data_IF_597507008862
#
_entry.id   IF_597507008862
#
_cell.length_a   1.000
_cell.length_b   1.000
_cell.length_c   1.000
_cell.angle_alpha   90.00
_cell.angle_beta   90.00
_cell.angle_gamma   90.00
#
_symmetry.space_group_name_H-M   'P 1'
#
loop_
_entity.id
_entity.type
_entity.pdbx_description
1 polymer ?
#
# COMPACT_ATOMS: atom_id res chain seq x y z
N UNK A 1 9.85 2.55 5.89
CA UNK A 1 8.85 3.25 6.12
C UNK A 1 7.88 3.10 5.27
N UNK A 2 6.75 4.23 5.49
CA UNK A 2 5.65 4.38 4.71
C UNK A 2 5.88 5.53 3.89
N UNK A 3 5.86 5.74 3.18
CA UNK A 3 5.33 6.53 2.00
C UNK A 3 4.62 6.84 1.40
N UNK A 4 3.39 7.47 2.27
CA UNK A 4 2.34 8.37 1.44
C UNK A 4 2.55 9.51 0.97
N UNK A 5 2.72 9.20 -0.41
CA UNK A 5 3.40 10.57 -1.31
C UNK A 5 2.21 11.24 -2.37
N UNK A 6 1.11 10.52 -3.10
CA UNK A 6 0.15 10.63 -3.42
C UNK A 6 -0.65 11.79 -2.96
N UNK A 7 -1.25 11.66 -1.59
CA UNK A 7 -2.30 12.76 -0.87
C UNK A 7 -1.61 12.78 0.42
N UNK A 8 -2.35 13.84 1.06
CA UNK A 8 -2.30 13.76 2.58
C UNK A 8 -4.07 13.74 2.93
N UNK A 9 -3.44 14.05 4.28
CA UNK A 9 -5.00 13.95 4.91
C UNK A 9 -5.29 15.03 5.01
N UNK A 10 -6.78 15.22 5.06
CA UNK A 10 -7.40 16.96 4.87
C UNK A 10 -6.84 17.79 6.04
N UNK A 11 -7.13 16.97 7.38
CA UNK A 11 -6.46 17.50 8.67
C UNK A 11 -4.75 17.83 8.57
N UNK A 12 -4.30 17.85 7.48
CA UNK A 12 -2.80 17.89 7.85
C UNK A 12 -2.95 19.73 7.43
N UNK A 13 -1.57 20.22 8.05
CA UNK A 13 -1.38 21.78 7.81
C UNK A 13 -1.49 22.25 7.10
N UNK A 14 -0.76 21.99 5.88
CA UNK A 14 -0.63 22.22 4.23
C UNK A 14 -2.22 22.21 3.75
N UNK A 15 -3.02 21.42 3.70
CA UNK A 15 -4.39 22.04 3.29
C UNK A 15 -5.64 22.46 4.59
N UNK A 16 -5.63 21.76 5.63
CA UNK A 16 -6.21 22.46 7.04
C UNK A 16 -7.79 22.65 6.51
N UNK A 17 -8.52 21.39 6.08
CA UNK A 17 -9.77 21.88 5.74
C UNK A 17 -10.74 21.54 6.66
N UNK A 18 -9.99 20.84 7.91
CA UNK A 18 -10.89 20.74 9.45
C UNK A 18 -10.68 21.94 10.07
N UNK A 19 -10.04 22.79 9.92
CA UNK A 19 -9.56 24.19 10.22
C UNK A 19 -8.59 24.27 11.81
N UNK A 20 -8.11 23.43 11.87
CA UNK A 20 -7.10 23.11 13.04
C UNK A 20 -6.35 23.86 13.43
N UNK A 21 -5.59 24.37 12.29
CA UNK A 21 -4.25 25.19 12.26
C UNK A 21 -4.78 26.76 12.29
N UNK A 22 -5.60 26.83 11.46
CA UNK A 22 -6.42 28.53 10.96
C UNK A 22 -6.42 29.82 12.25
N UNK A 23 -5.99 29.51 13.08
CA UNK A 23 -6.05 30.23 14.16
C UNK A 23 -5.00 30.14 15.63
N UNK A 24 -4.44 29.09 15.10
CA UNK A 24 -3.32 28.42 15.75
C UNK A 24 -1.52 29.40 15.60
N UNK A 25 -1.53 30.40 16.58
CA UNK A 25 -0.04 30.82 16.73
C UNK A 25 1.13 30.02 16.34
N UNK A 26 1.59 30.57 15.16
CA UNK A 26 2.87 30.19 14.69
C UNK A 26 2.80 28.65 13.65
N UNK A 27 1.64 28.66 13.41
CA UNK A 27 0.97 28.46 11.90
C UNK A 27 0.71 28.93 11.03
N UNK A 28 1.36 28.71 9.45
CA UNK A 28 0.35 29.18 8.50
C UNK A 28 -0.52 28.96 8.09
N UNK A 29 -1.53 29.59 7.47
CA UNK A 29 -2.75 29.15 7.20
C UNK A 29 -2.92 28.22 6.21
N UNK A 30 -3.85 27.11 6.29
CA UNK A 30 -4.04 26.32 4.93
C UNK A 30 -4.44 26.20 3.88
N UNK A 31 -4.07 25.94 2.66
CA UNK A 31 -4.36 26.04 1.23
C UNK A 31 -5.58 25.68 1.28
N UNK A 32 -6.81 25.49 1.71
CA UNK A 32 -8.16 25.46 1.98
C UNK A 32 -8.83 26.74 2.67
N UNK A 33 -7.74 27.29 3.19
CA UNK A 33 -8.57 28.18 3.96
C UNK A 33 -8.33 29.48 3.48
N UNK A 34 -7.24 29.71 2.89
CA UNK A 34 -6.87 31.58 2.01
C UNK A 34 -6.01 31.03 0.64
N UNK A 35 -6.64 31.27 0.01
CA UNK A 35 -6.21 31.87 -1.85
C UNK A 35 -4.32 31.98 -1.68
N UNK A 36 -4.07 32.83 -0.66
CA UNK A 36 -2.67 33.62 -0.38
C UNK A 36 -1.64 32.52 0.54
N UNK A 37 -2.11 31.24 0.75
CA UNK A 37 -1.58 30.13 1.58
C UNK A 37 0.00 29.85 1.04
N UNK A 38 1.11 29.92 1.75
CA UNK A 38 2.26 29.23 1.11
C UNK A 38 2.16 28.05 0.60
N UNK A 39 0.89 27.01 0.70
CA UNK A 39 0.87 25.90 0.58
C UNK A 39 -0.26 25.53 -0.73
N UNK A 40 -0.70 26.78 -0.84
CA UNK A 40 -1.63 26.55 -2.02
C UNK A 40 -1.29 25.96 -3.02
N UNK A 41 -0.10 25.63 -3.92
CA UNK A 41 0.29 25.10 -4.65
C UNK A 41 1.00 23.80 -4.75
N UNK A 42 0.82 23.34 -3.37
CA UNK A 42 0.52 22.17 -3.15
C UNK A 42 -0.63 21.40 -3.74
N UNK A 43 -1.70 21.96 -3.94
CA UNK A 43 -3.18 21.44 -4.24
C UNK A 43 -3.36 21.91 -5.37
N UNK A 44 -3.97 20.86 -6.51
CA UNK A 44 -5.20 21.46 -7.61
C UNK A 44 -6.10 21.76 -7.24
N UNK A 45 -6.72 23.58 -6.85
CA UNK A 45 -8.16 23.56 -7.04
C UNK A 45 -8.91 23.93 -8.58
N UNK A 46 -9.95 23.35 -8.55
CA UNK A 46 -10.51 24.02 -9.74
C UNK A 46 -11.21 24.95 -9.95
N UNK A 47 -11.87 25.57 -8.79
CA UNK A 47 -12.17 26.59 -8.58
C UNK A 47 -12.00 27.89 -8.25
N UNK A 48 -11.44 28.86 -8.78
CA UNK A 48 -10.11 30.37 -8.00
C UNK A 48 -10.83 30.90 -7.28
N UNK A 49 -12.66 30.90 -7.23
CA UNK A 49 -12.66 32.13 -6.78
C UNK A 49 -13.88 31.59 -5.40
N UNK A 50 -13.54 30.22 -5.01
CA UNK A 50 -14.30 29.62 -3.88
C UNK A 50 -13.92 29.95 -2.15
N UNK A 51 -12.28 30.75 -2.35
CA UNK A 51 -11.92 30.87 -0.93
C UNK A 51 -12.63 32.07 -0.34
N UNK A 52 -12.79 32.10 0.55
CA UNK A 52 -12.09 31.46 2.04
C UNK A 52 -13.03 29.98 2.00
N UNK A 53 -12.43 28.65 2.52
CA UNK A 53 -12.32 27.40 2.70
C UNK A 53 -12.93 26.90 1.08
N UNK A 54 -11.92 26.85 0.49
CA UNK A 54 -12.20 26.01 -1.14
C UNK A 54 -12.60 24.74 -0.74
N UNK A 55 -13.63 23.95 -1.18
CA UNK A 55 -13.31 22.78 -0.87
C UNK A 55 -13.62 21.99 -2.28
N UNK A 56 -13.48 23.11 -3.63
CA UNK A 56 -13.44 21.92 -5.13
C UNK A 56 -11.50 22.36 -5.21
N UNK A 57 -10.83 21.32 -4.27
CA UNK A 57 -9.40 20.61 -4.85
C UNK A 57 -9.54 19.04 -5.24
N UNK A 58 -8.97 18.62 -5.90
CA UNK A 58 -8.16 17.54 -6.50
C UNK A 58 -8.28 16.60 -4.67
N UNK A 59 -8.80 15.05 -4.85
CA UNK A 59 -8.86 14.26 -3.86
C UNK A 59 -7.94 13.06 -4.62
N UNK A 60 -7.83 12.03 -4.25
CA UNK A 60 -7.27 11.07 -5.05
C UNK A 60 -8.84 9.96 -4.69
N UNK A 61 -9.02 9.26 -6.10
CA UNK A 61 -10.46 8.76 -6.41
C UNK A 61 -11.57 9.99 -5.85
N UNK A 62 -11.39 11.11 -6.03
CA UNK A 62 -12.48 12.09 -5.25
C UNK A 62 -12.48 12.08 -3.97
N UNK A 63 -12.04 11.38 -2.94
CA UNK A 63 -12.16 11.49 -2.25
C UNK A 63 -11.39 12.66 -1.14
N UNK A 64 -12.43 13.36 -0.54
CA UNK A 64 -11.83 15.07 -0.13
C UNK A 64 -11.10 14.78 1.39
N UNK A 65 -11.16 13.79 1.91
CA UNK A 65 -10.02 13.54 3.02
C UNK A 65 -8.86 12.69 2.43
N UNK A 66 -8.40 12.95 1.34
CA UNK A 66 -7.34 12.43 0.88
C UNK A 66 -6.98 13.66 -0.17
N UNK A 67 -6.91 14.65 0.19
CA UNK A 67 -5.98 15.81 -0.74
C UNK A 67 -5.18 15.39 -1.89
N UNK A 68 -4.83 15.65 -3.06
CA UNK A 68 -4.27 14.83 -3.91
C UNK A 68 -3.04 15.68 -3.53
N UNK A 69 -1.63 15.32 -3.30
CA UNK A 69 -0.55 16.34 -4.30
C UNK A 69 -0.20 16.64 -5.30
N UNK A 70 0.13 17.77 -5.71
CA UNK A 70 0.11 18.48 -7.14
C UNK A 70 1.75 18.85 -7.21
N UNK A 71 2.66 18.19 -7.33
CA UNK A 71 4.20 18.15 -7.89
C UNK A 71 4.50 19.18 -8.90
N UNK A 72 3.84 18.62 -10.16
CA UNK A 72 3.76 19.51 -11.14
C UNK A 72 3.56 20.75 -11.40
N UNK A 73 2.99 21.70 -10.51
CA UNK A 73 2.61 22.94 -10.39
C UNK A 73 3.32 23.69 -8.91
N UNK A 74 4.61 22.55 -7.98
CA UNK A 74 4.72 23.02 -7.12
C UNK A 74 6.46 22.40 -6.94
N UNK A 75 7.21 23.15 -7.07
CA UNK A 75 8.46 22.55 -7.50
C UNK A 75 9.51 22.65 -5.70
N UNK A 76 8.62 23.76 -4.90
CA UNK A 76 8.73 23.83 -3.46
C UNK A 76 8.59 21.89 -2.90
N UNK A 77 7.25 21.68 -3.29
CA UNK A 77 6.63 20.31 -2.37
C UNK A 77 7.52 19.42 -3.09
N UNK A 78 7.92 19.24 -4.23
CA UNK A 78 8.86 17.89 -5.19
C UNK A 78 10.01 18.02 -4.78
N UNK A 79 10.85 19.08 -4.29
CA UNK A 79 12.30 18.90 -3.57
C UNK A 79 12.01 18.99 -1.80
N UNK A 80 10.87 19.03 -1.46
CA UNK A 80 11.04 18.63 -0.28
C UNK A 80 10.61 17.29 0.05
N UNK A 81 9.68 16.50 -0.75
CA UNK A 81 9.32 15.05 -0.87
C UNK A 81 10.97 14.21 -1.02
N UNK A 82 11.42 14.83 -2.06
CA UNK A 82 12.83 14.19 -2.78
C UNK A 82 13.99 14.16 -1.42
N UNK A 83 13.61 15.58 -0.36
CA UNK A 83 14.35 15.31 0.87
C UNK A 83 13.96 14.56 1.80
N UNK A 84 12.49 14.07 2.32
CA UNK A 84 12.11 13.12 3.04
C UNK A 84 12.68 12.20 2.40
N UNK A 85 12.87 11.99 1.50
CA UNK A 85 13.36 10.68 1.14
C UNK A 85 14.93 10.57 1.16
N UNK A 86 15.61 11.35 1.18
CA UNK A 86 16.77 11.26 1.71
C UNK A 86 17.34 11.35 3.01
N UNK A 87 16.47 12.29 3.85
CA UNK A 87 16.37 12.29 5.65
C UNK A 87 16.65 10.99 6.09
N UNK A 88 15.40 10.18 6.12
CA UNK A 88 14.96 9.17 6.85
C UNK A 88 15.89 7.94 6.23
N UNK A 89 16.44 7.40 5.47
CA UNK A 89 17.69 6.50 5.29
C UNK A 89 19.07 6.97 5.55
N UNK A 90 18.60 7.92 6.08
CA UNK A 90 20.46 8.72 6.36
C UNK A 90 20.60 8.82 8.09
N UNK A 91 21.89 8.93 8.46
CA UNK A 91 22.23 8.79 9.74
C UNK A 91 21.31 10.51 10.23
N UNK A 92 20.64 10.33 11.52
CA UNK A 92 20.96 9.16 12.33
C UNK A 92 19.38 8.19 12.41
N UNK A 93 18.37 8.42 11.34
CA UNK A 93 17.22 7.71 11.66
C UNK A 93 18.05 6.19 10.42
N UNK A 94 18.36 6.11 9.94
CA UNK A 94 19.38 4.97 8.76
C UNK A 94 17.96 4.04 8.72
N UNK A 95 16.71 3.90 8.31
CA UNK A 95 15.85 3.75 7.55
C UNK A 95 16.34 2.49 6.50
N UNK A 96 15.67 1.43 6.74
CA UNK A 96 16.40 0.39 5.26
C UNK A 96 15.99 0.44 4.33
N UNK A 97 14.58 1.55 3.76
CA UNK A 97 13.88 1.80 2.94
C UNK A 97 12.43 2.28 2.88
N UNK A 98 12.38 2.63 1.59
CA UNK A 98 10.84 2.94 1.78
C UNK A 98 9.76 1.53 0.90
N UNK A 99 8.23 1.91 1.80
CA UNK A 99 7.23 0.85 1.21
C UNK A 99 6.54 2.88 0.25
N UNK A 100 6.23 2.79 -0.61
CA UNK A 100 5.36 3.76 -1.18
C UNK A 100 3.95 3.49 -1.58
N UNK A 101 3.20 4.27 -1.07
CA UNK A 101 1.70 4.13 -1.08
C UNK A 101 1.24 4.53 -2.35
N UNK A 102 0.34 3.61 -3.01
CA UNK A 102 -0.23 3.91 -4.24
C UNK A 102 0.82 4.76 -5.55
N UNK A 103 2.10 4.12 -5.73
CA UNK A 103 2.83 4.89 -6.09
C UNK A 103 2.59 4.99 -7.63
N UNK A 104 1.55 4.39 -8.45
CA UNK A 104 1.04 4.24 -9.93
C UNK A 104 0.48 6.00 -9.54
N UNK A 105 -0.39 6.21 -8.86
CA UNK A 105 -1.21 7.27 -8.64
C UNK A 105 -0.81 8.61 -8.81
N UNK A 106 0.83 8.66 -7.93
CA UNK A 106 1.21 9.90 -7.55
C UNK A 106 1.73 10.99 -9.03
N UNK A 107 1.41 12.05 -9.11
CA UNK A 107 1.47 13.06 -10.55
C UNK A 107 0.18 13.38 -11.16
N UNK A 108 -0.16 13.83 -12.06
CA UNK A 108 -1.62 13.80 -13.14
C UNK A 108 -0.81 13.23 -14.11
N UNK A 109 0.11 12.75 -14.72
CA UNK A 109 0.48 12.29 -16.02
C UNK A 109 1.49 10.82 -15.56
N UNK A 110 1.26 10.04 -16.42
CA UNK A 110 2.69 8.45 -16.20
C UNK A 110 4.20 9.05 -16.64
N UNK A 111 4.08 10.09 -17.29
CA UNK A 111 5.42 10.47 -17.83
C UNK A 111 5.89 11.03 -16.11
N UNK A 112 5.18 11.84 -15.99
CA UNK A 112 5.29 12.59 -14.83
C UNK A 112 6.03 11.76 -13.75
N UNK A 113 4.92 11.10 -13.36
CA UNK A 113 5.26 9.57 -12.52
C UNK A 113 6.92 8.86 -12.66
N UNK A 114 6.70 8.71 -13.94
CA UNK A 114 8.21 8.10 -13.98
C UNK A 114 9.40 9.05 -13.62
N UNK A 115 9.22 9.95 -14.10
CA UNK A 115 10.26 11.08 -14.05
C UNK A 115 10.25 11.27 -12.15
N UNK A 116 9.08 11.58 -11.61
CA UNK A 116 9.62 11.61 -10.30
C UNK A 116 10.38 10.31 -9.28
N UNK A 117 9.36 9.06 -9.88
CA UNK A 117 10.23 7.82 -9.36
C UNK A 117 11.73 7.94 -9.58
N UNK A 118 12.52 8.15 -10.74
CA UNK A 118 13.68 8.34 -10.89
C UNK A 118 14.53 9.05 -10.11
N UNK A 119 13.84 10.56 -10.14
CA UNK A 119 14.40 11.67 -9.45
C UNK A 119 14.72 11.30 -7.68
N UNK A 120 13.29 10.78 -6.98
CA UNK A 120 13.31 9.58 -5.92
C UNK A 120 14.74 8.35 -5.80
N UNK A 121 14.48 7.67 -6.64
CA UNK A 121 15.63 6.51 -6.55
C UNK A 121 16.74 7.26 -6.42
N UNK A 122 17.44 8.34 -7.31
CA UNK A 122 18.56 9.16 -7.20
C UNK A 122 18.79 9.36 -5.86
N UNK A 123 17.53 10.72 -5.10
CA UNK A 123 17.74 10.73 -3.70
C UNK A 123 17.96 9.92 -2.92
N UNK A 124 17.44 8.97 -2.88
CA UNK A 124 17.48 8.13 -1.60
C UNK A 124 18.55 7.29 -2.07
N UNK A 125 19.12 6.23 -3.31
CA UNK A 125 20.29 5.97 -3.47
C UNK A 125 22.12 6.57 -3.20
N UNK A 126 21.69 8.00 -3.20
CA UNK A 126 22.58 8.93 -3.01
C UNK A 126 23.19 8.82 -1.67
N UNK A 127 22.24 8.95 -0.85
CA UNK A 127 21.70 9.21 0.93
C UNK A 127 22.20 7.08 1.35
N UNK A 128 21.53 6.74 0.80
CA UNK A 128 21.97 5.08 1.26
C UNK A 128 21.71 4.16 0.08
N UNK A 129 22.61 3.96 -0.63
CA UNK A 129 22.77 2.86 -2.15
C UNK A 129 22.38 1.63 -1.61
N UNK A 130 22.29 1.01 -0.38
CA UNK A 130 21.90 -0.26 0.70
C UNK A 130 19.83 -0.01 0.81
N UNK A 131 19.68 1.07 0.91
CA UNK A 131 17.79 1.42 0.93
C UNK A 131 17.20 0.52 0.02
N UNK A 132 16.59 -0.17 0.14
CA UNK A 132 15.41 -0.44 -0.65
C UNK A 132 13.96 0.49 -0.95
N UNK A 133 13.71 0.49 -2.31
CA UNK A 133 12.72 1.25 -2.74
C UNK A 133 11.21 0.13 -3.49
N UNK A 134 10.80 0.18 -2.31
CA UNK A 134 9.29 -1.05 -2.61
C UNK A 134 7.84 -0.52 -2.72
N UNK A 135 7.09 -0.98 -3.77
CA UNK A 135 5.97 0.18 -4.43
C UNK A 135 5.07 -0.66 -3.80
N UNK A 136 3.70 -0.24 -3.60
CA UNK A 136 2.62 -0.81 -3.78
C UNK A 136 2.26 -0.49 -5.26
N UNK A 137 1.69 -1.70 -5.56
CA UNK A 137 0.96 -1.70 -6.99
C UNK A 137 0.55 -2.81 -7.24
N UNK A 138 -0.96 -3.46 -7.91
CA UNK A 138 -1.67 -4.12 -8.43
C UNK A 138 -1.53 -4.87 -9.53
N UNK A 139 -0.93 -4.17 -10.55
CA UNK A 139 -1.03 -4.50 -11.84
C UNK A 139 0.45 -4.89 -12.48
N UNK A 140 0.70 -4.60 -13.68
CA UNK A 140 2.15 -5.71 -14.32
C UNK A 140 2.63 -3.74 -13.73
N UNK A 141 4.16 -3.96 -13.10
CA UNK A 141 4.83 -2.92 -12.91
C UNK A 141 6.19 -2.96 -13.23
N UNK A 142 6.11 -3.81 -14.48
CA UNK A 142 7.32 -4.06 -15.91
C UNK A 142 8.04 -2.77 -15.75
N UNK A 143 7.37 -1.30 -15.83
CA UNK A 143 7.57 -0.21 -16.86
C UNK A 143 8.66 0.38 -15.86
N UNK A 144 8.30 0.40 -14.67
CA UNK A 144 8.50 0.71 -13.32
C UNK A 144 10.41 0.57 -12.38
N UNK A 145 9.80 -1.51 -13.08
CA UNK A 145 11.15 -2.32 -12.54
C UNK A 145 12.25 -2.20 -13.53
N UNK A 146 12.36 -1.59 -14.41
CA UNK A 146 13.37 -1.06 -15.35
C UNK A 146 14.95 -0.61 -14.64
N UNK A 147 15.12 -0.72 -13.41
CA UNK A 147 16.51 -0.55 -12.20
C UNK A 147 16.50 0.85 -12.14
N UNK A 148 15.90 1.74 -12.91
CA UNK A 148 16.08 3.24 -12.73
C UNK A 148 14.68 3.95 -11.83
N UNK A 149 13.97 3.01 -10.95
CA UNK A 149 12.86 4.01 -10.34
C UNK A 149 12.44 2.53 -8.92
N UNK A 150 11.55 1.82 -8.80
CA UNK A 150 11.54 0.77 -7.82
C UNK A 150 12.53 -0.31 -7.86
N UNK A 151 12.77 -0.78 -6.91
CA UNK A 151 14.06 -1.89 -6.50
C UNK A 151 12.48 -3.47 -7.03
N UNK A 152 11.27 -3.01 -6.31
CA UNK A 152 10.86 -4.30 -6.34
C UNK A 152 8.86 -3.48 -5.74
N UNK A 153 8.14 -4.98 -5.69
CA UNK A 153 6.73 -4.06 -5.41
C UNK A 153 6.10 -5.01 -4.47
N UNK A 154 5.18 -4.81 -3.55
CA UNK A 154 4.45 -5.70 -2.78
C UNK A 154 3.54 -6.54 -4.20
N UNK A 155 3.74 -7.94 -3.75
CA UNK A 155 3.68 -9.39 -5.13
C UNK A 155 2.13 -9.46 -4.98
N UNK A 156 1.18 -8.82 -5.21
CA UNK A 156 -0.36 -9.36 -5.57
C UNK A 156 -0.22 -10.11 -6.42
N UNK A 157 -0.03 -9.99 -7.75
CA UNK A 157 -0.69 -10.74 -8.49
C UNK A 157 0.99 -11.52 -9.23
N UNK A 158 1.59 -11.86 -8.65
CA UNK A 158 3.00 -13.43 -8.99
C UNK A 158 2.67 -14.47 -7.68
N UNK A 159 2.10 -13.70 -6.74
CA UNK A 159 1.78 -14.38 -5.49
C UNK A 159 0.65 -14.40 -4.46
N UNK A 160 0.66 -13.34 -3.96
CA UNK A 160 -0.93 -13.32 -2.93
C UNK A 160 -2.22 -13.81 -3.77
N UNK A 161 -2.46 -13.43 -4.58
CA UNK A 161 -3.82 -13.91 -5.52
C UNK A 161 -3.63 -15.18 -5.74
N UNK A 162 -2.68 -15.98 -6.69
CA UNK A 162 -2.58 -16.81 -7.18
C UNK A 162 -2.95 -17.81 -6.09
N UNK A 163 -2.20 -17.49 -4.72
CA UNK A 163 -1.94 -18.66 -4.19
C UNK A 163 -3.42 -18.46 -3.01
N UNK A 164 -3.87 -17.51 -2.93
CA UNK A 164 -5.25 -17.32 -2.55
C UNK A 164 -6.64 -18.38 -2.98
N UNK A 165 -6.60 -17.92 -4.54
CA UNK A 165 -7.43 -18.51 -4.76
C UNK A 165 -7.38 -20.28 -5.60
N UNK A 166 -6.22 -20.73 -5.68
CA UNK A 166 -5.38 -22.08 -5.80
C UNK A 166 -5.66 -22.84 -4.26
N UNK A 167 -5.45 -21.87 -3.11
CA UNK A 167 -5.76 -22.58 -1.73
C UNK A 167 -7.51 -22.58 -1.27
N UNK A 168 -7.76 -21.89 -1.81
CA UNK A 168 -8.86 -20.89 -0.91
C UNK A 168 -10.66 -20.75 -1.69
N UNK A 169 -10.11 -20.67 -2.59
CA UNK A 169 -11.12 -20.36 -3.59
C UNK A 169 -11.60 -18.60 -3.70
N UNK A 170 -11.36 -18.14 -2.82
CA UNK A 170 -11.21 -16.61 -2.72
C UNK A 170 -10.63 -15.46 -3.63
N UNK A 171 -11.08 -14.84 -3.49
CA UNK A 171 -10.61 -12.87 -3.63
C UNK A 171 -9.95 -12.27 -2.66
N UNK A 172 -9.01 -11.57 -2.70
CA UNK A 172 -8.28 -11.40 -1.48
C UNK A 172 -8.99 -10.24 -0.39
N UNK A 173 -10.27 -9.53 -0.59
CA UNK A 173 -11.20 -9.08 0.12
C UNK A 173 -12.18 -9.67 0.73
N UNK A 174 -12.07 -11.32 0.42
CA UNK A 174 -13.78 -12.15 0.60
C UNK A 174 -14.83 -11.41 0.31
N UNK A 175 -14.97 -10.63 -0.86
CA UNK A 175 -15.84 -9.98 -1.45
C UNK A 175 -16.48 -11.07 -3.03
N UNK A 176 -15.86 -12.12 -3.37
CA UNK A 176 -16.20 -12.74 -4.51
C UNK A 176 -15.54 -14.23 -3.82
N UNK A 177 -16.32 -15.18 -4.49
CA UNK A 177 -15.96 -16.92 -4.32
C UNK A 177 -15.52 -17.59 -5.81
N UNK A 178 -14.26 -17.66 -5.92
CA UNK A 178 -13.52 -18.49 -7.24
C UNK A 178 -13.46 -19.67 -6.78
N UNK A 179 -14.53 -20.56 -7.22
CA UNK A 179 -14.30 -21.58 -6.71
C UNK A 179 -14.27 -22.30 -8.18
N UNK A 180 -14.15 -21.17 -9.19
CA UNK A 180 -13.27 -22.32 -10.69
C UNK A 180 -11.64 -22.08 -10.34
N UNK A 181 -11.17 -21.57 -9.57
CA UNK A 181 -9.74 -21.33 -9.39
C UNK A 181 -9.46 -22.58 -8.17
N UNK A 182 -10.06 -22.77 -7.49
CA UNK A 182 -10.18 -23.57 -6.26
C UNK A 182 -9.26 -24.68 -6.62
N UNK A 183 -8.18 -25.26 -6.39
CA UNK A 183 -7.56 -26.58 -6.81
C UNK A 183 -7.29 -26.69 -8.06
N UNK A 184 -7.32 -25.70 -9.22
CA UNK A 184 -6.91 -25.33 -10.50
C UNK A 184 -5.46 -25.52 -10.53
N UNK A 185 -4.73 -26.40 -10.76
CA UNK A 185 -3.38 -26.41 -10.75
C UNK A 185 -3.02 -25.62 -11.96
N UNK A 186 -3.94 -25.84 -13.61
CA UNK A 186 -3.42 -25.04 -14.61
C UNK A 186 -3.09 -23.77 -14.51
N UNK A 187 -4.75 -23.06 -13.77
CA UNK A 187 -4.49 -21.65 -13.72
C UNK A 187 -4.07 -21.16 -12.58
N UNK A 188 -3.46 -21.87 -11.37
CA UNK A 188 -2.57 -21.41 -10.95
C UNK A 188 -0.76 -21.45 -11.46
N UNK A 189 -0.01 -22.40 -12.18
CA UNK A 189 0.68 -22.02 -13.01
C UNK A 189 0.85 -21.09 -14.01
N UNK A 190 -0.10 -21.46 -14.72
CA UNK A 190 -0.28 -20.05 -15.54
C UNK A 190 -0.25 -18.32 -15.08
N UNK A 191 -0.91 -18.26 -14.07
CA UNK A 191 -1.00 -16.98 -13.56
C UNK A 191 0.41 -16.66 -12.88
N UNK A 192 1.07 -17.67 -12.21
CA UNK A 192 2.24 -17.15 -11.58
C UNK A 192 3.78 -17.41 -12.34
N UNK A 193 3.60 -17.82 -13.67
CA UNK A 193 4.49 -18.30 -14.85
C UNK A 193 4.16 -16.59 -15.71
N UNK A 194 2.94 -16.26 -15.91
CA UNK A 194 2.41 -15.08 -16.58
C UNK A 194 3.20 -13.84 -16.05
N UNK A 195 2.83 -13.70 -14.27
CA UNK A 195 2.89 -12.25 -13.55
C UNK A 195 4.71 -12.66 -13.34
N UNK A 196 5.28 -13.60 -12.94
CA UNK A 196 6.78 -13.63 -12.67
C UNK A 196 7.44 -13.17 -13.58
N UNK A 197 6.67 -13.47 -15.12
CA UNK A 197 7.28 -12.53 -16.34
C UNK A 197 7.46 -11.98 -16.18
N UNK A 198 6.97 -10.82 -15.65
CA UNK A 198 7.05 -9.50 -16.02
C UNK A 198 8.24 -8.68 -15.17
N UNK A 199 8.53 -9.37 -13.75
CA UNK A 199 9.69 -8.88 -13.15
C UNK A 199 10.88 -9.28 -13.87
N UNK A 200 12.04 -8.06 -13.35
CA UNK A 200 13.24 -8.28 -13.67
C UNK A 200 13.71 -9.32 -12.86
N UNK A 201 14.38 -10.43 -12.75
CA UNK A 201 15.22 -11.39 -12.14
C UNK A 201 15.17 -10.55 -10.35
N UNK A 202 16.47 -9.97 -10.14
CA UNK A 202 17.09 -9.17 -9.21
C UNK A 202 15.18 -8.78 -8.17
N UNK A 203 14.27 -7.54 -8.72
CA UNK A 203 13.40 -7.25 -8.28
C UNK A 203 12.57 -8.48 -7.64
N UNK A 204 12.13 -9.71 -9.00
CA UNK A 204 11.64 -10.88 -8.72
C UNK A 204 11.91 -11.17 -6.79
N UNK A 205 13.02 -11.71 -6.88
CA UNK A 205 14.23 -12.14 -5.44
C UNK A 205 13.81 -11.02 -4.70
N UNK A 206 13.05 -10.25 -4.64
CA UNK A 206 13.29 -9.16 -3.41
C UNK A 206 11.83 -8.79 -3.52
N UNK A 207 10.85 -9.49 -4.13
CA UNK A 207 9.61 -8.67 -4.02
C UNK A 207 8.38 -9.69 -2.60
N UNK A 208 7.66 -8.56 -2.08
CA UNK A 208 7.20 -8.82 -0.70
C UNK A 208 5.86 -10.03 -0.82
N UNK A 209 6.45 -11.19 -1.19
CA UNK A 209 5.40 -12.19 -0.86
C UNK A 209 4.79 -12.46 0.49
N UNK A 210 3.77 -11.67 0.46
CA UNK A 210 2.89 -11.71 1.67
C UNK A 210 1.53 -12.59 1.33
N UNK A 211 0.39 -13.24 2.47
CA UNK A 211 -0.50 -13.83 2.49
C UNK A 211 -1.55 -12.75 2.94
N UNK A 212 -1.24 -12.07 3.81
CA UNK A 212 -2.40 -10.87 4.49
C UNK A 212 -1.25 -10.02 4.56
N UNK A 213 -2.38 -8.46 4.49
CA UNK A 213 -1.40 -7.15 5.01
C UNK A 213 -3.24 -6.02 5.82
N UNK A 214 -3.03 -5.15 5.85
CA UNK A 214 -3.44 -4.22 6.35
C UNK A 214 -4.64 -3.45 5.84
N UNK A 215 -4.80 -4.02 4.18
CA UNK A 215 -6.17 -3.91 3.21
C UNK A 215 -6.90 -4.98 3.50
N UNK A 216 -6.45 -6.21 2.87
CA UNK A 216 -7.40 -7.42 2.82
C UNK A 216 -7.98 -8.10 4.23
N UNK A 217 -8.85 -8.71 3.57
CA UNK A 217 -8.84 -10.41 4.91
C UNK A 217 -7.57 -10.94 4.98
N UNK A 218 -7.49 -11.17 6.05
CA UNK A 218 -6.65 -12.49 6.21
C UNK A 218 -6.63 -13.49 5.32
N UNK A 219 -5.40 -13.84 5.34
CA UNK A 219 -5.40 -15.47 5.01
C UNK A 219 -6.38 -16.40 5.64
N UNK A 220 -5.51 -16.77 6.90
CA UNK A 220 -6.57 -17.57 7.87
C UNK A 220 -8.13 -17.64 7.97
N UNK A 221 -8.96 -16.33 7.46
CA UNK A 221 -10.24 -16.18 7.43
C UNK A 221 -10.70 -16.46 5.81
N UNK A 222 -10.51 -16.16 5.10
CA UNK A 222 -10.46 -16.78 3.12
C UNK A 222 -10.57 -18.09 3.39
N UNK A 223 -9.65 -19.39 4.60
CA UNK A 223 -9.68 -20.21 4.31
C UNK A 223 -11.39 -20.86 4.94
N UNK A 224 -12.09 -20.30 5.46
CA UNK A 224 -13.07 -20.28 5.71
C UNK A 224 -14.54 -20.40 4.33
N UNK A 225 -14.27 -19.76 2.88
CA UNK A 225 -14.71 -19.88 2.12
C UNK A 225 -16.01 -19.03 1.94
N UNK A 226 -15.62 -17.65 3.28
CA UNK A 226 -17.39 -17.21 3.45
C UNK A 226 -17.32 -16.08 2.49
N UNK A 227 -18.00 -15.58 1.41
CA UNK A 227 -18.10 -14.20 1.10
C UNK A 227 -18.73 -13.08 1.73
N UNK A 228 -18.11 -11.64 2.40
CA UNK A 228 -18.28 -11.43 2.94
C UNK A 228 -17.21 -9.92 3.92
N UNK A 229 -18.25 -9.38 4.83
CA UNK A 229 -17.52 -8.48 5.16
C UNK A 229 -17.88 -7.97 6.74
N UNK A 230 -16.90 -7.34 7.71
CA UNK A 230 -17.35 -7.24 8.86
C UNK A 230 -19.04 -6.67 9.03
N UNK A 231 -19.30 -5.32 8.31
CA UNK A 231 -20.66 -4.48 7.67
C UNK A 231 -21.56 -5.55 7.50
N UNK A 232 -21.59 -6.99 7.24
CA UNK A 232 -22.62 -7.85 6.46
C UNK A 232 -22.76 -8.91 7.83
N UNK A 233 -21.46 -9.39 7.98
CA UNK A 233 -21.33 -10.30 8.46
C UNK A 233 -20.95 -10.76 9.97
N UNK A 234 -20.54 -9.44 10.28
CA UNK A 234 -20.33 -9.21 11.89
C UNK A 234 -18.30 -10.02 11.98
N UNK A 235 -18.06 -8.97 12.83
CA UNK A 235 -16.54 -9.36 12.91
C UNK A 235 -16.19 -10.87 13.33
N UNK A 236 -17.24 -11.48 14.56
CA UNK A 236 -16.84 -13.19 14.42
C UNK A 236 -16.86 -14.07 13.66
N UNK A 237 -17.54 -13.72 12.83
CA UNK A 237 -17.61 -14.28 11.42
C UNK A 237 -16.27 -14.95 10.64
N UNK A 238 -15.41 -13.97 10.79
CA UNK A 238 -14.08 -14.07 10.72
C UNK A 238 -13.25 -15.11 11.23
N UNK A 239 -13.37 -15.79 12.23
CA UNK A 239 -12.79 -17.11 12.95
C UNK A 239 -13.76 -18.35 12.57
N UNK A 240 -14.40 -18.30 12.26
CA UNK A 240 -15.71 -19.46 12.23
C UNK A 240 -15.11 -20.28 11.04
N UNK A 241 -14.93 -21.69 11.56
CA UNK A 241 -14.72 -22.34 10.18
C UNK A 241 -13.62 -22.63 9.60
N UNK A 242 -12.87 -21.72 10.08
CA UNK A 242 -11.13 -21.44 9.47
C UNK A 242 -10.45 -22.84 9.52
N UNK A 243 -9.43 -22.97 8.03
CA UNK A 243 -8.85 -24.54 8.12
C UNK A 243 -7.24 -24.10 8.47
N UNK A 244 -6.74 -23.72 9.27
CA UNK A 244 -5.40 -24.35 9.69
C UNK A 244 -4.25 -24.92 8.72
N UNK A 245 -4.79 -26.03 8.26
CA UNK A 245 -4.06 -27.41 7.88
C UNK A 245 -3.86 -26.20 6.41
N UNK A 246 -5.00 -25.62 5.67
CA UNK A 246 -4.68 -24.63 4.30
C UNK A 246 -3.79 -23.48 4.78
N UNK A 247 -3.73 -22.64 5.72
CA UNK A 247 -2.59 -21.48 6.24
C UNK A 247 -1.24 -22.25 6.17
N UNK A 248 -1.07 -24.05 6.64
CA UNK A 248 0.35 -24.35 6.59
C UNK A 248 0.59 -24.29 5.37
N UNK A 249 -0.19 -24.89 4.59
CA UNK A 249 -0.16 -25.27 3.35
C UNK A 249 0.55 -23.62 2.15
N UNK A 250 0.09 -22.67 2.85
CA UNK A 250 0.21 -21.44 1.83
C UNK A 250 1.18 -21.02 2.72
N UNK A 251 1.68 -21.19 4.09
CA UNK A 251 3.46 -20.70 4.52
C UNK A 251 4.37 -21.19 4.05
N UNK A 252 4.16 -22.89 3.62
CA UNK A 252 4.81 -23.72 2.83
C UNK A 252 5.51 -22.80 1.82
N UNK A 253 4.55 -22.67 0.89
CA UNK A 253 4.88 -21.84 -0.34
C UNK A 253 5.31 -20.53 -0.42
N UNK A 254 4.81 -19.68 0.51
CA UNK A 254 5.01 -18.55 0.92
C UNK A 254 6.85 -18.42 1.56
N UNK A 255 7.38 -19.48 2.19
CA UNK A 255 8.55 -19.92 2.85
C UNK A 255 9.44 -20.55 1.52
N UNK A 256 9.07 -20.97 0.33
CA UNK A 256 10.02 -21.43 -0.27
C UNK A 256 9.38 -20.99 -1.94
N UNK A 257 8.85 -20.16 -2.76
CA UNK A 257 8.63 -19.32 -3.29
C UNK A 257 9.45 -18.51 -3.23
N UNK A 258 9.94 -18.03 -5.25
CA UNK A 258 10.91 -16.59 -5.28
C UNK A 258 10.79 -15.36 -4.53
N UNK A 259 11.22 -14.42 -3.92
CA UNK A 259 10.53 -13.64 -3.35
C UNK A 259 10.81 -13.13 -1.81
N UNK A 260 10.48 -12.29 -0.87
CA UNK A 260 11.17 -12.27 0.14
C UNK A 260 9.56 -12.38 0.95
N UNK A 261 9.63 -13.92 1.92
CA UNK A 261 8.73 -13.79 2.57
C UNK A 261 7.94 -12.82 3.76
N UNK A 262 7.04 -12.34 3.55
CA UNK A 262 6.91 -11.01 4.46
C UNK A 262 5.21 -11.63 5.11
N UNK A 263 5.57 -11.74 6.98
CA UNK A 263 4.50 -11.61 7.63
C UNK A 263 3.83 -10.69 7.86
N UNK A 264 2.61 -10.83 7.84
CA UNK A 264 1.70 -9.65 8.39
C UNK A 264 1.02 -10.03 9.54
N UNK A 265 2.03 -9.28 10.54
CA UNK A 265 1.66 -9.44 12.15
C UNK A 265 0.52 -10.35 12.16
N UNK A 266 0.60 -11.84 13.30
CA UNK A 266 -0.67 -12.26 13.66
C UNK A 266 -0.99 -13.27 13.14
N UNK A 267 -0.53 -13.62 11.70
CA UNK A 267 -1.21 -14.70 10.95
C UNK A 267 0.03 -15.71 11.61
N UNK A 268 1.09 -15.61 12.27
CA UNK A 268 1.94 -16.80 12.36
C UNK A 268 1.08 -17.42 14.06
N UNK A 269 0.54 -16.12 14.62
CA UNK A 269 -0.26 -16.63 15.81
C UNK A 269 -2.05 -16.76 15.52
N UNK A 270 -2.79 -17.09 14.54
CA UNK A 270 -3.84 -17.63 13.99
C UNK A 270 -4.81 -16.48 14.35
N UNK A 271 -4.29 -15.19 13.79
CA UNK A 271 -5.20 -13.91 13.84
C UNK A 271 -6.35 -14.16 12.57
N UNK A 272 -7.47 -13.90 12.72
CA UNK A 272 -8.71 -13.89 11.96
C UNK A 272 -9.30 -12.38 11.64
N UNK A 273 -9.92 -11.99 10.48
CA UNK A 273 -9.81 -10.79 10.09
C UNK A 273 -10.52 -10.50 8.77
N UNK A 274 -11.36 -9.86 8.78
CA UNK A 274 -12.01 -8.83 7.12
C UNK A 274 -10.98 -8.38 6.72
N UNK A 275 -11.45 -7.61 5.81
CA UNK A 275 -10.72 -6.26 5.42
C UNK A 275 -10.74 -5.26 6.24
N UNK A 276 -9.88 -3.77 6.04
CA UNK A 276 -9.71 -2.82 7.34
C UNK A 276 -11.04 -2.56 7.15
N UNK A 277 -11.64 -2.03 8.67
CA UNK A 277 -10.23 -2.41 9.91
C UNK A 277 -10.18 -3.40 10.90
N UNK A 278 -10.97 -4.58 10.33
CA UNK A 278 -11.21 -5.60 10.86
C UNK A 278 -9.80 -6.51 11.13
N UNK A 279 -9.00 -6.60 9.63
CA UNK A 279 -7.81 -7.47 9.50
C UNK A 279 -6.58 -6.90 11.03
N UNK A 280 -6.90 -5.33 11.51
CA UNK A 280 -5.82 -4.47 12.08
C UNK A 280 -6.38 -4.92 13.88
N UNK A 281 -7.01 -6.03 13.75
CA UNK A 281 -7.18 -6.77 15.48
C UNK A 281 -6.15 -6.82 16.04
N UNK A 282 -6.08 -6.23 17.82
CA UNK A 282 -5.05 -6.65 18.61
C UNK A 282 -4.14 -7.66 18.63
N UNK A 283 -2.45 -8.36 18.17
CA UNK A 283 -2.00 -9.22 18.66
C UNK A 283 -2.17 -10.11 20.04
N UNK A 284 -2.82 -11.51 19.81
CA UNK A 284 -2.98 -11.85 20.78
C UNK A 284 -2.43 -12.60 21.78
N UNK A 285 -1.59 -12.03 22.43
CA UNK A 285 -0.60 -12.37 23.44
C UNK A 285 -0.97 -13.43 24.68
N UNK A 286 -0.49 -14.02 25.07
CA UNK A 286 -0.76 -15.28 25.57
C UNK A 286 -1.91 -15.65 24.80
N UNK A 287 -2.60 -15.86 24.01
CA UNK A 287 -3.43 -16.57 23.56
C UNK A 287 -2.94 -17.20 21.94
N UNK A 288 -1.78 -17.29 21.33
CA UNK A 288 -1.35 -17.33 20.36
C UNK A 288 -1.58 -18.69 19.99
N UNK A 289 -1.95 -19.10 18.66
CA UNK A 289 -2.40 -20.49 18.11
C UNK A 289 -1.16 -21.41 18.34
N UNK A 290 -1.02 -22.17 18.94
CA UNK A 290 0.37 -22.93 19.18
C UNK A 290 0.68 -24.10 18.11
N UNK A 291 -0.36 -24.22 17.48
CA UNK A 291 -0.49 -25.31 16.22
C UNK A 291 0.15 -24.38 15.10
N UNK A 292 0.10 -22.89 14.76
CA UNK A 292 0.56 -22.09 14.33
C UNK A 292 2.08 -21.50 13.89
N UNK A 293 2.41 -21.49 15.51
CA UNK A 293 3.81 -20.81 15.95
C UNK A 293 5.21 -22.11 15.69
#
# INVERSE_FOLDING_TARGET
LDGVFNHCGSFNKWMDAERIYENQYGYEKGAFVDANSPYRHFFKFYNQNAWPYNDDYDGWWGHKTLPKLNYEESRQLYDYILNVGRKWVSPPYNADGWRLDVAADLGQSEDFNHQFWRDFRTAVKEANPEAIILAEHYEDAGSWLMGDQWDTIMNYSAFMEPVTWFLTGMEKHSDERRGDLLGNTQAFVDAMVYHMSRFQYPSLMVSMNELSNHDHSRFLTRTNQTVGRTASMGAEAANQNVNKGIMRAAVMIQMTWPGAPTLYYGDEAGLCGWTDPDNRRTYPWGREDQNLI
#
